data_IF_400923169862
#
_entry.id   IF_400923169862
#
_cell.length_a   1.000
_cell.length_b   1.000
_cell.length_c   1.000
_cell.angle_alpha   90.00
_cell.angle_beta   90.00
_cell.angle_gamma   90.00
#
_symmetry.space_group_name_H-M   'P 1'
#
loop_
_entity.id
_entity.type
_entity.pdbx_description
1 polymer ?
#
# COMPACT_ATOMS: atom_id res chain seq x y z
N UNK A 1 14.41 3.91 2.52
CA UNK A 1 12.98 4.24 1.54
C UNK A 1 13.48 5.07 0.35
N UNK A 2 13.71 4.60 -0.65
CA UNK A 2 13.88 4.87 -1.81
C UNK A 2 13.07 5.63 -2.40
N UNK A 3 12.30 5.78 -3.80
CA UNK A 3 11.44 5.77 -5.00
C UNK A 3 11.46 5.25 -6.05
N UNK A 4 10.33 5.30 -6.74
CA UNK A 4 10.66 4.81 -8.20
C UNK A 4 10.79 6.49 -8.81
N UNK A 5 11.39 6.34 -10.05
CA UNK A 5 11.65 7.05 -10.91
C UNK A 5 11.39 6.74 -12.59
N UNK A 6 9.92 6.94 -12.88
CA UNK A 6 9.83 6.30 -14.76
C UNK A 6 10.29 4.86 -14.84
N UNK A 7 9.86 4.34 -13.32
CA UNK A 7 9.29 2.71 -13.57
C UNK A 7 11.08 1.96 -12.81
N UNK A 8 11.37 3.17 -12.39
CA UNK A 8 12.98 2.65 -12.07
C UNK A 8 13.06 2.78 -10.55
N UNK A 9 13.84 1.53 -9.82
CA UNK A 9 14.50 1.77 -8.40
C UNK A 9 15.46 2.96 -8.26
N UNK A 10 15.40 3.59 -7.14
CA UNK A 10 16.45 4.63 -6.79
C UNK A 10 16.17 4.43 -5.24
N UNK A 11 17.42 4.06 -4.55
CA UNK A 11 17.74 3.84 -3.38
C UNK A 11 17.64 5.12 -3.06
N UNK A 12 16.86 6.31 -2.67
CA UNK A 12 17.54 7.98 -2.19
C UNK A 12 16.39 8.38 -1.08
N UNK A 13 17.17 8.57 -0.31
CA UNK A 13 16.09 8.92 1.44
C UNK A 13 15.87 10.25 1.19
N UNK A 14 14.72 10.71 1.95
CA UNK A 14 14.29 11.92 2.00
C UNK A 14 15.03 12.88 2.03
N UNK A 15 15.14 13.91 0.94
CA UNK A 15 16.01 15.32 1.47
C UNK A 15 15.34 16.30 2.19
N UNK A 16 16.17 16.12 4.04
CA UNK A 16 15.80 16.93 5.05
C UNK A 16 16.63 18.06 4.77
N UNK A 17 17.35 18.15 4.28
CA UNK A 17 18.67 18.92 4.08
C UNK A 17 17.67 20.68 3.43
N UNK A 18 17.42 20.25 2.26
CA UNK A 18 16.28 21.51 1.62
C UNK A 18 15.33 22.04 2.42
N UNK A 19 15.02 21.38 3.61
CA UNK A 19 13.68 21.69 4.32
C UNK A 19 14.41 22.23 5.49
N UNK A 20 15.57 22.48 5.77
CA UNK A 20 15.93 23.15 7.03
C UNK A 20 15.56 21.41 8.42
N UNK A 21 15.95 20.43 8.17
CA UNK A 21 15.21 18.95 8.63
C UNK A 21 13.77 18.29 9.17
N UNK A 22 12.84 19.49 8.27
CA UNK A 22 11.44 19.38 8.45
C UNK A 22 11.23 17.74 7.12
N UNK A 23 10.62 16.91 8.20
CA UNK A 23 10.16 15.88 7.65
C UNK A 23 8.69 16.36 6.19
N UNK A 24 8.88 16.34 4.99
CA UNK A 24 7.64 16.77 4.36
C UNK A 24 7.49 15.03 3.54
N UNK A 25 6.22 14.77 4.01
CA UNK A 25 5.70 13.78 3.18
C UNK A 25 5.22 13.81 1.86
N UNK A 26 5.14 13.03 1.02
CA UNK A 26 5.12 12.95 -0.77
C UNK A 26 4.04 12.63 -0.39
N UNK A 27 2.61 13.34 -1.55
CA UNK A 27 1.13 13.09 -1.90
C UNK A 27 1.49 11.59 -2.13
N UNK A 28 0.21 10.91 -2.28
CA UNK A 28 -0.12 9.40 -2.17
C UNK A 28 -0.82 9.85 -3.73
N UNK A 29 -0.20 8.52 -4.42
CA UNK A 29 -0.85 8.89 -5.84
C UNK A 29 -2.18 8.25 -6.22
N UNK A 30 -2.09 7.09 -5.46
CA UNK A 30 -2.88 6.02 -6.17
C UNK A 30 -4.29 6.25 -4.47
N UNK A 31 -5.21 7.04 -5.21
CA UNK A 31 -6.26 7.76 -4.30
C UNK A 31 -7.78 7.37 -4.95
N UNK A 32 -7.82 5.99 -5.25
CA UNK A 32 -9.50 5.37 -5.80
C UNK A 32 -9.91 4.90 -3.97
N UNK A 33 -11.48 4.82 -4.58
CA UNK A 33 -12.38 4.26 -3.71
C UNK A 33 -12.82 3.42 -3.05
N UNK A 34 -12.87 2.33 -2.49
CA UNK A 34 -14.14 1.55 -2.55
C UNK A 34 -15.24 2.07 -1.74
N UNK A 35 -16.24 1.73 -2.53
CA UNK A 35 -17.78 2.29 -2.30
C UNK A 35 -18.84 0.98 -2.37
N UNK A 36 -19.87 1.33 -1.96
CA UNK A 36 -20.70 -0.15 -2.12
C UNK A 36 -21.31 -0.35 -2.70
N UNK A 37 -21.38 0.69 -3.99
CA UNK A 37 -21.87 0.69 -4.95
C UNK A 37 -21.10 0.34 -6.63
N UNK A 38 -19.71 0.84 -6.15
CA UNK A 38 -18.40 0.85 -7.53
C UNK A 38 -18.29 2.03 -7.69
N UNK A 39 -19.66 3.11 -7.28
CA UNK A 39 -19.44 4.80 -7.22
C UNK A 39 -17.89 5.44 -6.88
N UNK A 40 -17.47 6.19 -7.73
CA UNK A 40 -16.52 7.13 -7.26
C UNK A 40 -16.41 7.68 -5.76
N UNK A 41 -15.58 7.97 -5.30
CA UNK A 41 -14.98 8.65 -4.14
C UNK A 41 -15.20 10.16 -4.27
N UNK A 42 -14.64 10.60 -3.45
CA UNK A 42 -14.41 11.96 -3.36
C UNK A 42 -12.85 12.53 -4.13
N UNK A 43 -12.15 11.27 -4.41
CA UNK A 43 -10.96 11.22 -5.50
C UNK A 43 -11.12 10.24 -6.04
N UNK A 44 -10.08 10.16 -7.16
CA UNK A 44 -10.09 8.79 -8.04
C UNK A 44 -11.24 8.74 -9.05
N UNK A 45 -11.20 7.07 -9.43
CA UNK A 45 -11.76 6.94 -10.33
C UNK A 45 -12.66 5.86 -9.72
N UNK A 46 -14.38 5.75 -10.12
CA UNK A 46 -15.07 4.79 -10.06
C UNK A 46 -14.76 3.63 -10.48
N UNK A 47 -15.70 2.24 -9.81
CA UNK A 47 -15.09 0.93 -11.01
C UNK A 47 -14.68 -0.28 -9.36
N UNK A 48 -14.49 0.14 -8.26
CA UNK A 48 -14.14 -0.07 -7.17
C UNK A 48 -15.42 -0.91 -6.12
N UNK A 49 -16.39 -1.91 -5.89
CA UNK A 49 -17.40 -2.39 -5.59
C UNK A 49 -17.11 -3.04 -4.38
N UNK A 50 -17.47 -2.62 -3.42
CA UNK A 50 -17.40 -3.21 -2.08
C UNK A 50 -17.55 -4.59 -2.25
N UNK A 51 -17.04 -6.14 -2.45
CA UNK A 51 -17.27 -6.97 -2.45
C UNK A 51 -16.11 -8.48 -1.48
N UNK A 52 -16.61 -9.21 -1.43
CA UNK A 52 -15.73 -10.06 -0.78
C UNK A 52 -14.74 -10.63 -1.72
N UNK A 53 -13.62 -11.17 -0.69
CA UNK A 53 -12.66 -11.97 -1.42
C UNK A 53 -12.02 -11.26 -2.75
N UNK A 54 -12.17 -9.84 -3.33
CA UNK A 54 -11.63 -8.90 -4.12
C UNK A 54 -10.29 -8.12 -3.51
N UNK A 55 -10.68 -7.98 -2.16
CA UNK A 55 -9.69 -6.52 -1.86
C UNK A 55 -8.72 -7.06 -0.98
N UNK A 56 -7.16 -7.04 -1.12
CA UNK A 56 -6.14 -7.80 -0.67
C UNK A 56 -5.16 -6.01 0.43
N UNK A 57 -4.90 -6.39 1.69
CA UNK A 57 -3.63 -4.88 2.10
C UNK A 57 -2.40 -6.07 2.08
N UNK A 58 -1.58 -4.71 2.03
CA UNK A 58 -0.09 -5.02 2.09
C UNK A 58 0.32 -3.98 3.37
N UNK A 59 0.71 -4.72 4.03
CA UNK A 59 1.31 -3.65 5.78
C UNK A 59 2.75 -4.44 6.00
N UNK A 60 2.96 -3.23 6.57
CA UNK A 60 4.04 -3.46 7.89
C UNK A 60 3.55 -3.61 8.62
N UNK A 61 3.93 -4.67 9.65
CA UNK A 61 3.58 -4.09 11.53
C UNK A 61 4.50 -3.41 11.85
N UNK A 62 5.25 -2.88 11.55
CA UNK A 62 6.48 -1.43 12.24
C UNK A 62 5.43 -0.01 11.85
N UNK A 63 4.88 -0.17 10.85
CA UNK A 63 4.20 1.25 9.91
C UNK A 63 3.37 1.95 10.83
N UNK A 64 3.25 3.11 11.83
CA UNK A 64 1.81 3.10 12.06
C UNK A 64 0.74 3.83 11.20
N UNK A 65 0.83 3.56 10.24
CA UNK A 65 -0.01 4.19 9.48
C UNK A 65 -0.43 2.66 8.43
N UNK A 66 0.08 1.97 8.27
CA UNK A 66 0.00 0.97 7.90
C UNK A 66 -1.58 -0.06 9.17
N UNK A 67 -0.68 0.65 10.82
CA UNK A 67 -1.34 -0.65 11.58
C UNK A 67 -2.84 0.25 11.87
N UNK A 68 -3.29 1.60 11.18
CA UNK A 68 -4.33 2.45 11.21
C UNK A 68 -5.31 1.22 10.39
N UNK A 69 -5.01 0.46 9.49
CA UNK A 69 -5.96 -0.37 8.49
C UNK A 69 -6.08 -1.49 9.30
N UNK A 70 -5.00 -2.15 9.81
CA UNK A 70 -4.94 -3.07 10.25
C UNK A 70 -6.24 -3.24 11.99
N UNK A 71 -6.36 -2.25 12.72
CA UNK A 71 -6.66 -1.49 13.57
C UNK A 71 -8.58 -1.34 12.96
N UNK A 72 -8.59 -0.69 12.01
CA UNK A 72 -10.14 -0.81 11.51
C UNK A 72 -10.85 -2.25 10.78
N UNK A 73 -10.04 -2.95 10.15
CA UNK A 73 -9.84 -4.06 9.60
C UNK A 73 -10.73 -4.89 10.67
N UNK A 74 -10.03 -4.73 12.06
CA UNK A 74 -10.53 -5.87 13.25
C UNK A 74 -11.40 -5.32 13.47
N UNK A 75 -11.69 -3.88 13.91
CA UNK A 75 -12.81 -3.16 14.30
C UNK A 75 -14.34 -3.28 13.89
N UNK A 76 -14.05 -3.39 12.24
CA UNK A 76 -15.07 -3.40 11.40
C UNK A 76 -15.61 -5.08 11.09
N UNK A 77 -14.72 -6.04 11.83
CA UNK A 77 -15.37 -7.51 11.32
C UNK A 77 -14.78 -7.80 9.86
N UNK A 78 -13.50 -7.39 9.44
CA UNK A 78 -13.57 -7.57 7.79
C UNK A 78 -12.14 -8.67 7.54
N UNK A 79 -12.12 -9.17 8.73
CA UNK A 79 -11.05 -9.90 8.71
C UNK A 79 -11.51 -11.11 7.43
N UNK A 80 -12.24 -11.75 7.55
CA UNK A 80 -12.86 -12.59 6.85
C UNK A 80 -12.71 -12.43 5.41
N UNK A 81 -12.49 -11.17 4.94
CA UNK A 81 -12.77 -10.59 3.07
C UNK A 81 -11.79 -9.78 2.73
N UNK A 82 -10.94 -9.58 3.71
CA UNK A 82 -10.00 -8.46 3.32
C UNK A 82 -8.66 -9.24 3.78
N UNK A 83 -7.75 -10.23 2.92
CA UNK A 83 -6.65 -10.64 3.33
C UNK A 83 -5.54 -9.55 3.08
N UNK A 84 -4.19 -10.26 4.32
CA UNK A 84 -3.44 -9.14 4.36
C UNK A 84 -2.27 -9.83 3.98
N UNK A 85 -0.87 -9.13 3.77
CA UNK A 85 0.26 -9.85 3.10
C UNK A 85 0.98 -9.04 4.19
N UNK A 86 2.33 -9.23 5.04
CA UNK A 86 3.13 -8.26 5.83
C UNK A 86 4.08 -8.70 5.17
N UNK A 87 5.01 -7.24 4.56
CA UNK A 87 6.19 -7.37 4.75
C UNK A 87 7.33 -7.80 5.80
N UNK A 88 8.25 -7.70 5.04
CA UNK A 88 9.09 -7.90 6.28
C UNK A 88 9.84 -6.40 6.37
N UNK A 89 10.26 -6.73 8.24
CA UNK A 89 10.37 -5.20 9.29
C UNK A 89 11.62 -4.44 8.84
N UNK A 90 12.20 -5.11 8.29
CA UNK A 90 13.38 -4.45 7.98
C UNK A 90 13.33 -3.70 6.15
N UNK A 91 13.35 -2.17 6.42
CA UNK A 91 13.57 -1.68 5.04
C UNK A 91 14.76 -0.94 4.83
N UNK A 92 15.61 -1.95 3.92
CA UNK A 92 17.21 -1.33 3.49
C UNK A 92 17.02 -0.71 2.21
N UNK A 93 18.20 -1.22 1.42
CA UNK A 93 18.31 -0.25 0.06
C UNK A 93 17.05 -0.80 -0.94
N UNK A 94 16.29 -1.64 -0.51
CA UNK A 94 15.00 -1.96 -1.41
C UNK A 94 13.49 -1.40 -1.21
N UNK A 95 13.96 -0.81 -0.10
CA UNK A 95 12.91 -0.43 0.52
C UNK A 95 11.97 -1.86 1.21
N UNK A 96 10.46 -1.55 1.10
CA UNK A 96 9.97 -2.46 1.82
C UNK A 96 10.11 -3.98 1.01
N UNK A 97 10.75 -5.15 1.48
CA UNK A 97 10.93 -6.50 1.28
C UNK A 97 9.88 -7.55 1.33
N UNK A 98 9.53 -8.58 0.75
CA UNK A 98 8.64 -9.66 1.13
C UNK A 98 9.41 -11.00 1.28
N UNK A 99 10.56 -10.64 1.65
CA UNK A 99 11.12 -11.44 3.23
C UNK A 99 10.46 -12.26 3.98
N UNK A 100 10.17 -13.42 4.05
CA UNK A 100 9.39 -14.43 4.86
C UNK A 100 10.67 -15.16 6.09
N UNK A 101 11.88 -14.67 6.00
CA UNK A 101 12.69 -15.65 7.04
C UNK A 101 12.44 -14.64 8.49
N UNK A 102 11.50 -13.51 8.87
CA UNK A 102 10.83 -13.00 9.70
C UNK A 102 9.82 -13.12 10.35
N UNK A 103 9.73 -13.44 11.51
CA UNK A 103 8.36 -13.68 12.66
C UNK A 103 7.35 -12.97 12.06
N UNK A 104 6.22 -13.65 11.28
CA UNK A 104 5.06 -12.51 11.14
C UNK A 104 5.20 -11.99 9.69
N UNK A 105 6.73 -12.08 9.03
CA UNK A 105 6.24 -11.37 7.50
C UNK A 105 5.89 -12.43 7.09
N UNK A 106 4.90 -12.89 5.90
CA UNK A 106 4.42 -13.62 5.07
C UNK A 106 4.74 -13.73 3.51
N UNK A 107 5.52 -12.90 3.16
CA UNK A 107 6.22 -12.47 1.51
C UNK A 107 4.86 -12.20 1.07
N UNK A 108 4.83 -11.91 -0.09
CA UNK A 108 3.86 -11.86 -0.83
C UNK A 108 3.18 -12.68 -1.74
N UNK A 109 1.73 -13.02 -0.83
CA UNK A 109 0.68 -13.94 -0.88
C UNK A 109 0.11 -14.03 -1.81
N UNK A 110 -0.08 -13.10 -2.71
CA UNK A 110 -0.73 -12.82 -4.20
C UNK A 110 0.09 -13.57 -5.11
N UNK A 111 1.50 -12.97 -5.90
CA UNK A 111 2.37 -12.81 -6.29
C UNK A 111 3.82 -13.40 -6.73
N UNK A 112 3.90 -13.47 -5.23
CA UNK A 112 5.43 -13.91 -4.46
C UNK A 112 6.41 -13.56 -5.30
N UNK A 113 6.17 -11.84 -5.51
CA UNK A 113 7.01 -10.11 -5.46
C UNK A 113 8.10 -10.79 -4.34
N UNK A 114 9.80 -10.01 -5.05
CA UNK A 114 10.32 -9.90 -3.85
C UNK A 114 10.38 -8.91 -2.77
N UNK A 115 9.74 -7.90 -3.78
CA UNK A 115 10.05 -6.27 -3.68
C UNK A 115 8.09 -5.81 -3.36
N UNK A 116 7.89 -4.97 -2.30
CA UNK A 116 6.44 -3.93 -2.14
C UNK A 116 6.98 -3.28 -3.51
N UNK A 117 7.97 -2.67 -4.47
CA UNK A 117 8.07 -1.53 -5.08
C UNK A 117 7.75 -2.49 -6.51
N UNK A 118 7.73 -3.62 -6.85
CA UNK A 118 7.15 -4.49 -7.51
C UNK A 118 5.57 -4.37 -8.05
N UNK A 119 4.47 -4.35 -7.11
CA UNK A 119 3.51 -4.24 -7.00
C UNK A 119 3.16 -2.47 -7.53
N UNK A 120 4.04 -2.07 -6.97
CA UNK A 120 3.55 -0.41 -7.72
C UNK A 120 3.80 -0.72 -9.20
N UNK A 121 4.87 -1.26 -10.00
CA UNK A 121 5.26 -1.79 -10.78
C UNK A 121 3.97 -2.18 -12.17
N UNK A 122 3.77 -3.26 -11.41
CA UNK A 122 2.14 -3.89 -11.79
C UNK A 122 1.10 -3.27 -12.34
N UNK A 123 0.85 -2.25 -11.29
CA UNK A 123 -0.09 -1.48 -11.10
C UNK A 123 0.04 -0.25 -12.42
N UNK A 124 1.30 0.15 -12.21
CA UNK A 124 1.81 1.23 -13.31
C UNK A 124 3.26 1.02 -13.86
N UNK A 125 3.82 0.66 -14.66
CA UNK A 125 5.53 0.26 -14.77
C UNK A 125 5.93 1.81 -15.26
N UNK A 126 4.94 2.79 -15.05
CA UNK A 126 6.00 4.34 -15.16
C UNK A 126 5.71 4.71 -14.00
N UNK A 127 5.48 4.31 -13.05
CA UNK A 127 5.35 4.69 -11.85
C UNK A 127 6.30 5.82 -11.05
N UNK A 128 5.99 6.89 -10.70
CA UNK A 128 6.84 8.23 -10.44
C UNK A 128 6.57 8.13 -9.06
N UNK A 129 7.34 8.13 -8.02
CA UNK A 129 6.87 8.03 -6.64
C UNK A 129 7.57 7.42 -5.41
N UNK A 130 6.95 7.42 -4.18
CA UNK A 130 7.37 7.05 -2.98
C UNK A 130 6.68 5.19 -2.92
N UNK A 131 7.17 4.35 -2.63
CA UNK A 131 6.96 2.89 -2.78
C UNK A 131 5.96 2.67 -0.76
N UNK A 132 5.31 2.55 -0.54
CA UNK A 132 5.03 2.74 0.76
C UNK A 132 3.87 2.00 1.35
N UNK A 133 3.57 1.52 2.65
CA UNK A 133 2.23 0.78 3.15
C UNK A 133 1.54 1.59 3.99
N UNK A 134 0.88 1.61 4.00
CA UNK A 134 -0.31 0.19 3.14
C UNK A 134 -0.72 0.35 1.97
N UNK A 135 -0.88 -1.10 1.40
CA UNK A 135 -1.40 -0.54 0.19
C UNK A 135 -2.87 -1.68 -0.36
N UNK A 136 -3.56 -0.74 -0.46
CA UNK A 136 -5.01 -1.34 -0.49
C UNK A 136 -5.37 -1.71 -2.04
N UNK A 137 -5.12 -3.35 -2.37
CA UNK A 137 -5.12 -3.79 -3.54
C UNK A 137 -6.36 -4.78 -3.87
N UNK A 138 -6.93 -4.14 -5.42
CA UNK A 138 -7.55 -4.69 -5.90
C UNK A 138 -7.47 -6.08 -7.21
N UNK A 139 -7.35 -7.38 -6.52
CA UNK A 139 -7.40 -8.65 -7.37
C UNK A 139 -7.98 -8.56 -8.75
N UNK A 140 -9.07 -8.08 -8.66
CA UNK A 140 -9.78 -8.14 -10.02
C UNK A 140 -9.13 -7.12 -11.49
N UNK A 141 -8.85 -6.27 -11.21
CA UNK A 141 -7.95 -5.50 -11.44
C UNK A 141 -6.74 -5.15 -11.33
N UNK A 142 -6.08 -6.25 -10.99
CA UNK A 142 -4.20 -6.20 -10.59
C UNK A 142 -4.26 -4.53 -10.31
N UNK A 143 -4.48 -3.94 -9.78
CA UNK A 143 -4.05 -2.55 -9.49
C UNK A 143 -4.31 -2.08 -7.94
N UNK A 144 -3.29 -1.40 -7.81
CA UNK A 144 -3.46 -0.39 -6.52
C UNK A 144 -4.99 0.86 -6.16
N UNK A 145 -5.48 0.21 -5.45
CA UNK A 145 -6.62 0.96 -5.15
C UNK A 145 -6.40 2.85 -4.20
N UNK A 146 -5.72 1.98 -3.14
CA UNK A 146 -5.54 3.04 -2.30
C UNK A 146 -4.19 3.30 -1.69
N UNK A 147 -2.86 4.02 -1.74
CA UNK A 147 -1.94 3.74 -0.53
C UNK A 147 -1.66 4.91 0.77
N UNK A 148 -3.24 5.55 0.82
CA UNK A 148 -3.28 7.14 1.73
C UNK A 148 -4.19 5.79 2.95
N UNK A 149 -3.70 5.65 4.04
CA UNK A 149 -4.13 5.22 4.86
C UNK A 149 -5.05 6.08 5.34
N UNK A 150 -5.08 7.03 5.32
CA UNK A 150 -6.47 7.90 5.90
C UNK A 150 -7.72 7.94 5.30
N UNK A 151 -7.69 7.01 4.27
CA UNK A 151 -8.58 7.04 2.94
C UNK A 151 -9.31 5.53 3.04
N UNK A 152 -8.29 5.23 3.16
CA UNK A 152 -8.55 2.99 3.49
C UNK A 152 -9.41 3.15 4.69
N UNK A 153 -8.95 3.91 5.98
CA UNK A 153 -9.75 3.46 7.06
C UNK A 153 -10.77 3.89 6.89
N UNK A 154 -11.36 5.01 6.15
CA UNK A 154 -12.64 5.51 5.76
C UNK A 154 -13.74 4.56 4.94
N UNK A 155 -12.87 3.70 4.06
CA UNK A 155 -13.53 3.31 3.12
C UNK A 155 -14.24 1.96 4.13
N UNK A 156 -13.31 1.56 4.76
CA UNK A 156 -13.19 0.09 6.04
C UNK A 156 -15.03 1.26 7.03
N UNK A 157 -14.70 1.80 7.16
CA UNK A 157 -15.90 2.71 7.80
C UNK A 157 -17.65 2.43 7.55
#
# INVERSE_FOLDING_TARGET
MGQLIDGVWHDTWYDTKSTGGRFKRSESAFRNWVTADGSAGPVGKAGFVAERDRYHLYVSLACPWAHRTLLMRQLKGLDSIIDVSVVHPLMLENGWTFDDSFQDATGDKLYQNEFLYQLYLHADPQYSGRVTVPVLWDKQQNTIVSNESADIIRMFN
#
